data_IF_379864844996
#
_entry.id   IF_379864844996
#
_cell.length_a   1.000
_cell.length_b   1.000
_cell.length_c   1.000
_cell.angle_alpha   90.00
_cell.angle_beta   90.00
_cell.angle_gamma   90.00
#
_symmetry.space_group_name_H-M   'P 1'
#
loop_
_entity.id
_entity.type
_entity.pdbx_description
1 polymer ?
#
# COMPACT_ATOMS: atom_id res chain seq x y z
N UNK A 1 -18.99 7.04 35.14
CA UNK A 1 -17.44 6.97 34.88
C UNK A 1 -17.13 6.02 33.31
N UNK A 2 -17.88 4.98 33.10
CA UNK A 2 -17.82 4.11 31.71
C UNK A 2 -17.68 4.23 30.49
N UNK A 3 -17.78 5.23 30.09
CA UNK A 3 -17.81 6.37 28.73
C UNK A 3 -16.74 7.59 28.58
N UNK A 4 -16.24 7.96 29.84
CA UNK A 4 -15.29 9.08 29.42
C UNK A 4 -14.53 9.08 28.27
N UNK A 5 -13.73 8.03 28.23
CA UNK A 5 -12.39 7.83 27.25
C UNK A 5 -13.66 7.54 25.85
N UNK A 6 -14.56 7.14 25.67
CA UNK A 6 -15.25 7.00 24.15
C UNK A 6 -15.93 8.22 23.90
N UNK A 7 -16.31 9.22 24.35
CA UNK A 7 -16.25 10.70 24.07
C UNK A 7 -15.01 11.30 23.82
N UNK A 8 -13.77 10.96 24.79
CA UNK A 8 -12.41 11.75 24.41
C UNK A 8 -11.58 11.26 22.94
N UNK A 9 -12.18 9.62 22.80
CA UNK A 9 -11.68 9.47 21.12
C UNK A 9 -12.84 9.74 20.03
N UNK A 10 -13.73 10.17 20.68
CA UNK A 10 -14.40 10.73 19.47
C UNK A 10 -14.25 12.26 19.04
N UNK A 11 -14.13 13.00 20.07
CA UNK A 11 -13.71 13.93 20.34
C UNK A 11 -11.92 14.71 19.50
N UNK A 12 -11.03 13.28 19.72
CA UNK A 12 -9.59 13.45 19.31
C UNK A 12 -10.21 12.99 17.76
N UNK A 13 -10.82 12.04 17.42
CA UNK A 13 -11.15 11.88 15.90
C UNK A 13 -11.98 12.60 14.81
N UNK A 14 -12.61 13.86 15.74
CA UNK A 14 -13.29 14.78 14.92
C UNK A 14 -11.77 16.32 14.84
N UNK A 15 -11.30 16.42 16.21
CA UNK A 15 -9.94 17.22 15.83
C UNK A 15 -8.91 16.83 14.33
N UNK A 16 -8.73 15.11 14.28
CA UNK A 16 -7.95 14.76 13.45
C UNK A 16 -8.28 14.84 12.20
N UNK A 17 -9.86 14.83 11.99
CA UNK A 17 -10.36 15.07 10.55
C UNK A 17 -10.46 16.90 10.43
N UNK A 18 -10.56 17.77 11.46
CA UNK A 18 -10.56 19.38 11.34
C UNK A 18 -8.77 19.37 10.85
N UNK A 19 -8.18 18.84 11.55
CA UNK A 19 -6.63 18.93 11.14
C UNK A 19 -6.62 19.18 10.27
N UNK A 20 -7.33 18.10 8.75
CA UNK A 20 -6.60 18.24 7.44
C UNK A 20 -7.12 19.34 6.58
N UNK A 21 -8.34 19.73 7.16
CA UNK A 21 -9.12 21.00 6.74
C UNK A 21 -8.08 21.92 6.72
N UNK A 22 -7.80 22.56 8.31
CA UNK A 22 -7.39 23.86 9.03
C UNK A 22 -5.74 23.74 8.46
N UNK A 23 -5.27 25.05 7.96
CA UNK A 23 -4.04 25.44 8.10
C UNK A 23 -2.94 25.52 8.81
N UNK A 24 -3.50 25.32 9.90
CA UNK A 24 -2.81 25.71 11.63
C UNK A 24 -2.11 23.97 11.50
N UNK A 25 -0.57 24.12 11.46
CA UNK A 25 -0.26 22.61 11.33
C UNK A 25 0.45 22.00 12.97
N UNK A 26 -0.03 22.89 13.98
CA UNK A 26 1.17 22.99 15.20
C UNK A 26 0.11 22.13 16.18
N UNK A 27 -0.88 21.74 16.50
CA UNK A 27 -2.28 21.77 17.38
C UNK A 27 -2.33 20.08 17.74
N UNK A 28 -1.40 19.03 17.05
CA UNK A 28 -1.89 17.67 17.52
C UNK A 28 -0.87 16.93 17.58
N UNK A 29 -0.07 17.43 19.35
CA UNK A 29 0.50 16.30 19.83
C UNK A 29 0.46 15.14 20.06
N UNK A 30 -0.17 14.45 20.18
CA UNK A 30 -0.72 13.04 20.60
C UNK A 30 -0.32 12.24 19.40
N UNK A 31 0.40 12.58 18.06
CA UNK A 31 0.44 11.52 17.04
C UNK A 31 2.23 11.06 17.60
N UNK A 32 2.80 10.24 17.35
CA UNK A 32 4.44 9.94 17.01
C UNK A 32 5.17 11.06 15.75
N UNK A 33 6.20 11.08 15.93
CA UNK A 33 7.20 12.31 14.82
C UNK A 33 6.99 11.66 13.83
N UNK A 34 7.47 10.30 13.47
CA UNK A 34 7.05 9.98 12.19
C UNK A 34 5.92 10.32 11.21
N UNK A 35 4.95 9.80 12.34
CA UNK A 35 3.30 10.47 11.49
C UNK A 35 3.56 11.67 11.14
N UNK A 36 3.75 12.46 12.45
CA UNK A 36 3.79 13.67 12.04
C UNK A 36 4.28 14.66 10.48
N UNK A 37 5.34 14.13 10.93
CA UNK A 37 6.42 14.33 9.33
C UNK A 37 5.66 13.54 8.62
N UNK A 38 5.20 12.59 8.12
CA UNK A 38 4.68 12.37 7.05
C UNK A 38 3.53 13.11 6.43
N UNK A 39 2.69 13.48 7.35
CA UNK A 39 1.47 14.38 7.43
C UNK A 39 2.09 15.48 6.49
N UNK A 40 2.79 16.06 7.17
CA UNK A 40 3.26 17.70 6.81
C UNK A 40 4.10 17.47 5.64
N UNK A 41 4.84 16.22 4.57
CA UNK A 41 5.27 15.99 3.87
C UNK A 41 3.83 15.77 3.12
N UNK A 42 2.92 15.03 3.13
CA UNK A 42 1.23 15.24 2.52
C UNK A 42 0.65 16.08 2.36
N UNK A 43 0.80 17.23 3.14
CA UNK A 43 0.31 18.75 2.74
C UNK A 43 0.94 19.28 2.22
N UNK A 44 2.55 19.51 2.26
CA UNK A 44 3.12 20.24 1.49
C UNK A 44 3.34 19.35 -0.27
N UNK A 45 3.45 18.11 -0.11
CA UNK A 45 3.12 17.78 -1.72
C UNK A 45 1.57 18.26 -2.25
N UNK A 46 0.37 18.40 -1.60
CA UNK A 46 -0.64 18.34 -1.99
C UNK A 46 -0.85 20.25 -2.71
N UNK A 47 0.06 20.80 -1.51
CA UNK A 47 0.39 22.30 -2.26
C UNK A 47 0.72 22.35 -3.31
N UNK A 48 1.96 22.00 -3.63
CA UNK A 48 2.67 21.57 -4.58
C UNK A 48 2.63 21.14 -5.92
N UNK A 49 1.45 20.06 -5.66
CA UNK A 49 0.55 19.80 -6.51
C UNK A 49 -1.17 20.86 -7.10
N UNK A 50 -0.90 21.43 -6.53
CA UNK A 50 -2.42 22.58 -6.28
C UNK A 50 -3.41 21.61 -6.14
N UNK A 51 -3.56 20.71 -5.33
CA UNK A 51 -4.66 20.47 -4.59
C UNK A 51 -5.27 20.71 -3.52
N UNK A 52 -6.72 20.87 -3.49
CA UNK A 52 -7.10 21.40 -2.57
C UNK A 52 -7.98 20.11 -1.78
N UNK A 53 -7.88 19.85 -0.16
CA UNK A 53 -8.67 19.46 0.64
C UNK A 53 -9.92 20.39 1.00
N UNK A 54 -11.12 19.44 0.19
CA UNK A 54 -12.44 19.65 0.34
C UNK A 54 -12.97 19.63 1.45
N UNK A 55 -13.19 18.32 1.99
CA UNK A 55 -13.13 17.83 3.31
C UNK A 55 -12.68 16.45 3.52
N UNK A 56 -12.49 16.33 4.81
CA UNK A 56 -11.27 15.05 5.81
C UNK A 56 -12.90 14.68 6.55
N UNK A 57 -12.56 13.18 6.41
CA UNK A 57 -13.83 12.51 7.34
C UNK A 57 -12.53 11.23 8.10
N UNK A 58 -12.54 11.45 9.27
CA UNK A 58 -12.19 10.81 10.52
C UNK A 58 -13.30 9.60 11.08
N UNK A 59 -12.95 8.29 11.00
CA UNK A 59 -13.64 7.35 11.74
C UNK A 59 -12.62 6.34 12.59
N UNK A 60 -13.48 5.86 13.72
CA UNK A 60 -12.62 4.51 14.33
C UNK A 60 -13.87 3.76 14.69
N UNK A 61 -13.54 2.48 14.04
CA UNK A 61 -14.02 1.33 14.65
C UNK A 61 -13.06 0.32 15.59
N UNK A 62 -13.61 0.34 16.38
CA UNK A 62 -12.85 -0.12 18.11
C UNK A 62 -13.03 -1.75 17.83
N UNK A 63 -11.42 -2.25 17.94
CA UNK A 63 -11.23 -3.45 17.69
C UNK A 63 -11.15 -4.54 19.42
N UNK A 64 -11.10 -3.69 20.09
CA UNK A 64 -10.64 -4.27 21.70
C UNK A 64 -10.15 -3.20 22.61
N UNK A 65 -10.25 -3.56 23.82
CA UNK A 65 -10.17 -2.56 24.82
C UNK A 65 -9.38 -3.43 26.01
N UNK A 66 -8.73 -3.05 26.43
CA UNK A 66 -7.97 -3.87 27.43
C UNK A 66 -7.43 -2.17 28.71
N UNK A 67 -7.40 -3.21 29.80
CA UNK A 67 -7.58 -2.12 30.89
C UNK A 67 -6.22 -2.42 32.03
N UNK A 68 -5.34 -2.21 32.27
CA UNK A 68 -4.29 -2.48 33.24
C UNK A 68 -3.88 -1.14 33.69
N UNK A 69 -4.44 -1.41 35.41
CA UNK A 69 -4.13 -0.26 36.28
C UNK A 69 -5.23 0.56 36.50
N UNK A 70 -4.97 1.94 36.26
CA UNK A 70 -5.32 3.24 35.95
C UNK A 70 -5.34 2.96 34.19
N UNK A 71 -4.48 2.75 33.24
CA UNK A 71 -4.46 2.96 31.90
C UNK A 71 -5.48 2.15 31.21
N UNK A 72 -5.86 2.48 30.02
CA UNK A 72 -7.28 1.86 28.71
C UNK A 72 -6.28 2.13 27.84
N UNK A 73 -5.98 0.74 27.08
CA UNK A 73 -5.55 0.78 25.84
C UNK A 73 -6.83 0.58 24.99
N UNK A 74 -7.08 1.24 23.89
CA UNK A 74 -8.42 0.48 23.36
C UNK A 74 -7.49 0.48 21.45
N UNK A 75 -7.68 -1.04 21.24
CA UNK A 75 -7.52 -1.20 19.39
C UNK A 75 -8.26 -0.72 18.52
N UNK A 76 -7.95 0.18 17.71
CA UNK A 76 -9.26 0.46 16.71
C UNK A 76 -8.52 0.97 15.49
N UNK A 77 -9.64 0.53 13.95
CA UNK A 77 -9.69 0.75 13.25
C UNK A 77 -9.72 2.34 12.30
N UNK A 78 -8.83 2.93 11.99
CA UNK A 78 -8.84 4.13 11.62
C UNK A 78 -9.14 4.71 10.06
N UNK A 79 -9.98 5.65 9.87
CA UNK A 79 -10.48 5.32 8.33
C UNK A 79 -10.07 7.00 8.17
N UNK A 80 -9.48 7.29 7.60
CA UNK A 80 -9.34 8.73 6.55
C UNK A 80 -10.03 8.80 5.15
N UNK A 81 -10.69 9.75 5.16
CA UNK A 81 -11.24 10.14 3.81
C UNK A 81 -10.95 11.14 3.63
N UNK A 82 -10.17 11.64 2.63
CA UNK A 82 -9.90 13.29 1.74
C UNK A 82 -10.92 13.33 1.01
N UNK A 83 -11.80 13.94 0.51
CA UNK A 83 -12.25 14.87 -0.69
C UNK A 83 -11.40 16.09 -1.62
N UNK A 84 -10.62 15.85 -2.36
CA UNK A 84 -9.56 16.49 -2.88
C UNK A 84 -10.16 16.94 -4.43
N UNK A 85 -9.72 18.18 -4.80
CA UNK A 85 -9.85 18.63 -5.55
C UNK A 85 -8.43 19.64 -6.42
N UNK A 86 -8.24 19.06 -8.01
CA UNK A 86 -7.29 19.35 -8.59
C UNK A 86 -7.54 20.31 -9.95
N UNK A 87 -7.57 21.00 -10.28
CA UNK A 87 -7.99 21.85 -11.36
C UNK A 87 -9.49 21.52 -11.57
N UNK A 88 -9.79 21.10 -12.40
CA UNK A 88 -11.55 20.82 -12.59
C UNK A 88 -12.21 19.47 -12.25
N UNK A 89 -11.04 18.12 -11.74
CA UNK A 89 -10.96 17.09 -11.42
C UNK A 89 -11.64 17.08 -9.41
N UNK A 90 -12.38 16.44 -9.18
CA UNK A 90 -12.79 15.76 -7.83
C UNK A 90 -12.18 14.17 -7.84
N UNK A 91 -11.60 13.72 -6.43
CA UNK A 91 -10.98 12.54 -6.40
C UNK A 91 -10.99 12.21 -4.78
N UNK A 92 -11.18 11.21 -4.20
CA UNK A 92 -11.22 10.95 -3.02
C UNK A 92 -9.92 10.05 -2.84
N UNK A 93 -9.40 10.20 -1.85
CA UNK A 93 -8.27 9.22 -1.10
C UNK A 93 -8.83 8.74 0.19
N UNK A 94 -8.80 7.38 -0.08
CA UNK A 94 -9.40 6.35 1.05
C UNK A 94 -8.28 5.90 1.99
N UNK A 95 -7.71 5.98 2.86
CA UNK A 95 -6.37 5.15 4.21
C UNK A 95 -7.33 4.84 5.23
N UNK A 96 -6.80 3.25 5.67
CA UNK A 96 -6.90 2.72 6.63
C UNK A 96 -6.27 2.31 7.66
N UNK A 97 -6.14 2.42 9.06
CA UNK A 97 -4.80 1.95 9.53
C UNK A 97 -5.45 1.34 10.63
N UNK A 98 -4.20 0.59 11.83
CA UNK A 98 -4.89 -0.53 12.91
C UNK A 98 -4.14 0.49 13.99
N UNK A 99 -4.70 1.56 15.11
CA UNK A 99 -4.29 2.35 16.01
C UNK A 99 -4.45 1.68 17.28
N UNK A 100 -3.73 2.30 17.76
CA UNK A 100 -4.06 2.15 19.27
C UNK A 100 -3.93 3.41 20.24
N UNK A 101 -5.05 3.50 21.18
CA UNK A 101 -5.28 5.25 22.19
C UNK A 101 -5.08 4.50 23.13
N UNK A 102 -4.30 5.24 23.92
CA UNK A 102 -4.03 4.98 25.45
C UNK A 102 -4.43 6.14 25.98
N UNK A 103 -5.43 5.64 26.80
CA UNK A 103 -6.21 6.58 28.18
C UNK A 103 -5.71 6.23 29.59
N UNK A 104 -5.59 7.45 30.24
CA UNK A 104 -5.30 7.82 31.87
C UNK A 104 -6.36 8.53 32.64
N UNK A 105 -7.16 8.05 33.70
CA UNK A 105 -8.34 8.38 34.34
C UNK A 105 -9.10 9.26 33.12
N UNK A 106 -9.35 8.44 31.81
CA UNK A 106 -10.25 8.82 30.76
C UNK A 106 -9.24 9.75 29.82
N UNK A 107 -8.46 10.86 29.83
CA UNK A 107 -7.82 11.27 29.44
C UNK A 107 -7.39 10.69 28.06
N UNK A 108 -7.64 11.12 27.01
CA UNK A 108 -6.54 10.48 26.13
C UNK A 108 -5.10 10.86 26.00
N UNK A 109 -3.57 9.96 26.32
CA UNK A 109 -2.59 10.88 26.61
C UNK A 109 -1.35 10.03 25.53
N UNK A 110 -1.89 9.18 24.64
CA UNK A 110 -1.13 8.76 23.53
C UNK A 110 -2.22 8.12 22.39
N UNK A 111 -1.56 8.12 21.47
CA UNK A 111 -2.65 7.50 19.77
C UNK A 111 -1.84 7.28 18.45
N UNK A 112 -1.17 6.14 18.63
CA UNK A 112 -0.45 5.55 17.35
C UNK A 112 -0.54 4.85 16.52
N UNK A 113 -0.27 4.52 15.15
CA UNK A 113 -0.27 3.32 14.22
C UNK A 113 0.18 2.38 14.90
N UNK A 114 -0.55 1.30 14.69
CA UNK A 114 0.23 -0.04 14.98
C UNK A 114 0.51 -0.53 13.40
N UNK A 115 1.80 -0.42 13.48
CA UNK A 115 3.09 -0.72 12.51
C UNK A 115 2.86 -2.11 12.72
N UNK A 116 2.34 -2.88 11.29
CA UNK A 116 2.52 -4.50 11.59
C UNK A 116 4.01 -4.57 11.86
N UNK A 117 4.20 -4.93 12.96
CA UNK A 117 5.47 -5.64 13.16
C UNK A 117 5.60 -6.80 12.12
N UNK A 118 6.43 -6.26 11.44
CA UNK A 118 7.21 -7.53 10.19
C UNK A 118 7.39 -8.69 11.30
N UNK A 119 6.57 -9.73 11.17
CA UNK A 119 7.02 -10.65 11.32
C UNK A 119 7.44 -11.01 9.56
N UNK A 120 8.50 -10.84 9.25
CA UNK A 120 9.14 -11.04 8.36
C UNK A 120 9.09 -12.91 8.49
N UNK A 121 8.11 -13.58 7.52
CA UNK A 121 8.40 -14.76 7.00
C UNK A 121 9.77 -14.41 6.86
N UNK A 122 10.49 -15.84 7.42
CA UNK A 122 11.87 -15.90 7.56
C UNK A 122 12.66 -15.37 5.99
N UNK A 123 12.98 -14.05 6.19
CA UNK A 123 14.18 -13.45 5.38
C UNK A 123 15.62 -14.00 5.10
N UNK A 124 15.65 -15.06 5.76
CA UNK A 124 16.86 -15.75 6.31
C UNK A 124 17.20 -16.19 5.06
N UNK A 125 16.59 -16.63 3.74
CA UNK A 125 16.36 -17.07 2.65
C UNK A 125 16.20 -15.76 1.09
N UNK A 126 16.31 -14.71 1.70
CA UNK A 126 16.37 -13.90 0.25
C UNK A 126 17.30 -13.30 0.55
N UNK A 127 18.31 -14.13 -0.44
CA UNK A 127 19.55 -12.91 -0.96
C UNK A 127 19.41 -11.84 -1.44
N UNK A 128 20.00 -10.47 -0.41
CA UNK A 128 20.05 -9.42 -0.50
C UNK A 128 21.00 -8.96 -2.03
N UNK A 129 21.75 -9.97 -2.31
CA UNK A 129 22.01 -9.72 -4.21
C UNK A 129 21.36 -11.11 -4.48
N UNK A 130 20.11 -10.91 -5.27
CA UNK A 130 20.41 -12.47 -5.97
C UNK A 130 21.11 -12.38 -7.38
N UNK A 131 22.06 -13.28 -7.51
CA UNK A 131 22.69 -13.35 -9.48
C UNK A 131 21.75 -13.36 -10.16
N UNK A 132 22.16 -12.31 -11.08
CA UNK A 132 21.33 -12.06 -12.47
C UNK A 132 21.14 -13.30 -12.69
N UNK A 133 21.84 -14.70 -13.05
CA UNK A 133 22.27 -15.54 -13.53
C UNK A 133 21.22 -16.53 -13.14
N UNK A 134 20.84 -16.74 -11.69
CA UNK A 134 20.29 -17.30 -11.32
C UNK A 134 18.67 -17.93 -11.25
N UNK A 135 18.10 -16.39 -11.69
CA UNK A 135 16.83 -16.31 -12.64
C UNK A 135 16.79 -16.85 -13.92
N UNK A 136 16.79 -18.43 -14.08
CA UNK A 136 16.68 -18.98 -15.88
C UNK A 136 15.50 -19.48 -15.29
N UNK A 137 14.42 -18.81 -15.99
CA UNK A 137 13.11 -19.64 -16.47
C UNK A 137 13.40 -20.51 -17.06
N UNK A 138 12.38 -21.68 -16.74
CA UNK A 138 12.77 -22.99 -17.11
C UNK A 138 12.29 -23.08 -18.30
N UNK A 139 13.05 -23.28 -19.17
CA UNK A 139 13.16 -23.39 -20.82
C UNK A 139 12.03 -23.56 -21.61
N UNK A 140 11.79 -22.64 -22.44
CA UNK A 140 10.74 -22.45 -23.59
C UNK A 140 9.84 -24.04 -23.98
N UNK A 141 8.42 -23.52 -23.38
CA UNK A 141 7.24 -24.53 -23.38
C UNK A 141 7.19 -24.12 -24.84
N UNK A 142 6.74 -25.01 -25.47
CA UNK A 142 6.33 -24.93 -26.82
C UNK A 142 5.11 -24.84 -26.48
N UNK A 143 4.35 -23.86 -26.35
CA UNK A 143 2.63 -23.87 -26.30
C UNK A 143 2.36 -22.20 -27.07
N UNK A 144 1.85 -22.74 -28.35
CA UNK A 144 1.46 -21.46 -29.08
C UNK A 144 0.16 -21.17 -28.30
N UNK A 145 0.02 -20.73 -27.12
CA UNK A 145 -1.16 -20.07 -26.56
C UNK A 145 -1.37 -18.65 -27.38
N UNK A 146 -2.51 -18.77 -27.80
CA UNK A 146 -3.82 -16.82 -28.18
C UNK A 146 -2.86 -16.15 -27.09
N UNK A 147 -2.14 -15.28 -27.66
CA UNK A 147 -1.80 -14.36 -26.74
C UNK A 147 -2.76 -13.37 -25.49
N UNK A 148 -2.57 -13.83 -24.29
CA UNK A 148 -2.99 -13.50 -23.57
C UNK A 148 -3.08 -12.32 -23.32
N UNK A 149 -4.09 -11.67 -23.42
CA UNK A 149 -4.42 -9.90 -23.60
C UNK A 149 -4.56 -9.65 -22.10
N UNK A 150 -4.13 -8.96 -21.49
CA UNK A 150 -4.35 -8.58 -19.83
C UNK A 150 -5.44 -7.48 -19.44
N UNK A 151 -6.52 -8.13 -18.67
CA UNK A 151 -7.68 -7.21 -18.83
C UNK A 151 -7.57 -6.39 -17.97
N UNK A 152 -6.51 -5.24 -17.69
CA UNK A 152 -6.47 -3.54 -17.18
C UNK A 152 -7.63 -3.44 -16.30
N UNK A 153 -8.89 -3.41 -16.65
CA UNK A 153 -9.85 -3.50 -16.00
C UNK A 153 -10.66 -4.16 -14.63
N UNK A 154 -10.20 -5.25 -15.25
CA UNK A 154 -10.44 -6.90 -14.27
C UNK A 154 -9.76 -6.30 -13.35
N UNK A 155 -8.32 -5.70 -13.21
CA UNK A 155 -7.23 -6.06 -12.43
C UNK A 155 -7.70 -4.59 -11.26
N UNK A 156 -7.53 -3.47 -12.07
CA UNK A 156 -8.24 -2.21 -11.31
C UNK A 156 -9.51 -2.46 -10.61
N UNK A 157 -10.38 -3.74 -10.62
CA UNK A 157 -12.16 -3.50 -10.48
C UNK A 157 -11.43 -4.26 -8.94
N UNK A 158 -10.33 -5.24 -9.18
CA UNK A 158 -10.20 -6.28 -7.81
C UNK A 158 -9.62 -5.14 -7.21
N UNK A 159 -8.58 -4.12 -7.39
CA UNK A 159 -7.61 -3.48 -6.22
C UNK A 159 -9.03 -2.57 -5.51
N UNK A 160 -9.79 -2.19 -6.29
CA UNK A 160 -10.65 -1.44 -5.96
C UNK A 160 -12.12 -2.27 -4.87
N UNK A 161 -12.08 -3.30 -5.47
CA UNK A 161 -12.91 -4.49 -4.04
C UNK A 161 -12.02 -4.80 -2.91
N UNK A 162 -10.65 -4.52 -2.93
CA UNK A 162 -10.25 -5.40 -2.14
C UNK A 162 -9.16 -4.36 -1.10
N UNK A 163 -8.90 -3.31 -1.51
CA UNK A 163 -8.30 -2.11 -0.92
C UNK A 163 -8.55 -2.07 0.46
N UNK A 164 -9.50 -2.48 1.09
CA UNK A 164 -9.53 -2.22 2.73
C UNK A 164 -9.59 -4.06 3.06
N UNK A 165 -9.58 -4.60 1.95
CA UNK A 165 -10.10 -6.43 3.06
C UNK A 165 -9.00 -7.60 2.42
N UNK A 166 -9.06 -8.30 2.94
CA UNK A 166 -8.15 -9.97 2.37
C UNK A 166 -9.25 -10.32 1.80
N UNK A 167 -8.98 -10.90 0.23
CA UNK A 167 -9.64 -11.76 -0.31
C UNK A 167 -9.51 -12.40 0.44
N UNK A 168 -10.41 -14.13 0.75
CA UNK A 168 -10.31 -15.03 1.39
C UNK A 168 -9.96 -16.33 0.79
N UNK A 169 -9.78 -16.16 -0.84
CA UNK A 169 -9.62 -17.32 -1.60
C UNK A 169 -8.11 -17.23 -1.76
N UNK A 170 -7.47 -15.95 -0.85
CA UNK A 170 -6.07 -16.40 -1.02
C UNK A 170 -5.13 -16.24 0.22
N UNK A 171 -3.76 -16.84 0.77
CA UNK A 171 -3.40 -16.33 2.00
C UNK A 171 -3.46 -15.74 2.51
N UNK A 172 -3.91 -14.89 3.67
CA UNK A 172 -3.69 -13.62 4.72
C UNK A 172 -2.11 -13.24 5.21
N UNK A 173 -1.59 -12.85 4.65
CA UNK A 173 -0.39 -12.12 5.19
C UNK A 173 -0.12 -10.59 6.51
N UNK A 174 0.48 -10.49 6.99
CA UNK A 174 0.47 -9.32 7.89
C UNK A 174 1.13 -8.21 7.11
N UNK A 175 2.19 -8.65 6.30
CA UNK A 175 2.82 -7.70 5.46
C UNK A 175 2.61 -8.50 3.81
N UNK A 176 1.52 -7.36 3.37
CA UNK A 176 0.99 -8.43 1.96
C UNK A 176 0.91 -7.30 0.77
N UNK A 177 1.65 -6.55 0.95
CA UNK A 177 1.32 -5.55 -0.52
C UNK A 177 1.51 -6.45 -2.03
N UNK A 178 2.50 -6.98 -1.95
CA UNK A 178 2.76 -7.89 -3.18
C UNK A 178 2.18 -9.06 -3.57
N UNK A 179 1.15 -9.40 -2.24
CA UNK A 179 0.52 -10.48 -2.51
C UNK A 179 -0.86 -10.23 -2.72
N UNK A 180 -1.11 -8.68 -2.23
CA UNK A 180 -2.78 -8.27 -2.53
C UNK A 180 -2.09 -7.67 -4.64
N UNK A 181 -0.97 -7.19 -4.85
CA UNK A 181 -0.89 -6.44 -6.40
C UNK A 181 -0.76 -8.02 -7.00
N UNK A 182 -0.37 -9.12 -7.09
CA UNK A 182 -0.17 -10.03 -7.35
C UNK A 182 -1.96 -10.51 -7.70
N UNK A 183 -2.43 -10.57 -6.67
CA UNK A 183 -4.22 -11.14 -7.08
C UNK A 183 -4.54 -10.06 -7.91
N UNK A 184 -4.44 -8.31 -8.26
CA UNK A 184 -5.21 -7.90 -8.47
C UNK A 184 -4.32 -8.22 -9.98
N UNK A 185 -3.38 -8.88 -10.35
CA UNK A 185 -2.91 -8.59 -11.90
C UNK A 185 -3.20 -10.42 -12.24
N UNK A 186 -3.16 -10.63 -11.08
CA UNK A 186 -3.88 -12.50 -11.85
C UNK A 186 -5.37 -12.24 -11.93
N UNK A 187 -6.33 -11.13 -11.26
CA UNK A 187 -7.69 -11.08 -11.79
C UNK A 187 -7.84 -10.25 -13.18
N UNK A 188 -6.46 -9.34 -13.56
CA UNK A 188 -6.29 -9.00 -15.03
C UNK A 188 -6.25 -10.39 -15.73
N UNK A 189 -6.18 -11.49 -15.47
CA UNK A 189 -5.92 -12.67 -16.40
C UNK A 189 -4.30 -12.93 -16.74
N UNK A 190 -3.00 -12.37 -16.16
CA UNK A 190 -2.05 -12.23 -15.62
C UNK A 190 -1.49 -13.75 -15.89
N UNK A 191 -1.06 -14.95 -16.33
CA UNK A 191 -0.55 -15.92 -16.29
C UNK A 191 0.35 -16.62 -15.73
N UNK A 192 0.02 -17.37 -14.32
CA UNK A 192 1.09 -18.02 -13.71
C UNK A 192 1.72 -18.91 -14.59
N UNK A 193 3.34 -19.46 -14.04
CA UNK A 193 4.54 -20.24 -14.36
C UNK A 193 5.67 -20.36 -13.35
N UNK A 194 5.88 -21.56 -13.44
CA UNK A 194 7.19 -22.05 -12.93
C UNK A 194 6.91 -23.34 -11.37
N UNK A 195 5.35 -23.23 -11.36
CA UNK A 195 4.67 -24.00 -10.41
C UNK A 195 5.94 -24.99 -9.55
N UNK A 196 5.29 -25.02 -8.29
CA UNK A 196 6.28 -25.92 -7.19
C UNK A 196 7.35 -25.29 -6.92
N UNK A 197 8.39 -24.58 -7.61
CA UNK A 197 9.68 -23.54 -7.22
C UNK A 197 9.52 -22.58 -6.53
N UNK A 198 9.58 -22.62 -5.25
CA UNK A 198 9.54 -21.32 -4.32
C UNK A 198 10.20 -20.09 -5.10
N UNK A 199 11.52 -20.37 -5.80
CA UNK A 199 12.83 -19.35 -5.99
C UNK A 199 12.32 -18.67 -7.68
N UNK A 200 11.29 -19.58 -7.96
CA UNK A 200 10.98 -18.87 -9.22
C UNK A 200 9.73 -19.00 -10.28
N UNK A 201 9.33 -18.31 -11.56
CA UNK A 201 8.49 -18.12 -11.45
C UNK A 201 7.46 -17.06 -11.13
N UNK A 202 6.43 -17.25 -11.54
CA UNK A 202 5.34 -16.27 -10.17
C UNK A 202 3.80 -17.15 -10.35
N UNK A 203 3.29 -17.40 -9.39
CA UNK A 203 2.50 -18.76 -9.02
C UNK A 203 1.87 -18.63 -7.97
N UNK A 204 0.53 -19.06 -7.49
CA UNK A 204 -0.25 -19.24 -6.26
C UNK A 204 -0.76 -20.45 -6.39
N UNK A 205 -0.81 -21.20 -5.33
CA UNK A 205 -1.65 -22.58 -5.52
C UNK A 205 -2.33 -23.28 -3.90
N UNK A 206 -3.29 -22.92 -3.66
CA UNK A 206 -3.58 -23.21 -2.49
C UNK A 206 -2.79 -22.78 -1.44
N UNK A 207 -2.24 -23.45 -0.63
CA UNK A 207 -1.14 -23.14 0.17
C UNK A 207 0.44 -23.06 0.03
N UNK A 208 0.87 -22.94 -1.69
CA UNK A 208 2.27 -22.95 -2.06
C UNK A 208 2.26 -21.38 -2.81
N UNK A 209 3.30 -20.73 -3.28
CA UNK A 209 3.47 -20.03 -3.91
C UNK A 209 4.74 -19.77 -3.98
N UNK A 210 4.91 -18.74 -5.26
CA UNK A 210 6.61 -18.21 -5.10
C UNK A 210 6.65 -17.04 -4.46
N UNK A 211 8.06 -16.94 -4.49
CA UNK A 211 8.55 -15.24 -3.68
C UNK A 211 7.90 -13.85 -4.40
N UNK A 212 8.30 -14.27 -5.52
CA UNK A 212 7.81 -13.54 -6.86
C UNK A 212 6.05 -12.74 -6.61
N UNK A 213 5.50 -14.02 -5.86
CA UNK A 213 3.56 -13.57 -6.07
C UNK A 213 3.83 -12.71 -4.65
N UNK A 214 4.70 -13.27 -3.32
CA UNK A 214 4.17 -12.31 -2.09
C UNK A 214 5.35 -11.65 -1.36
N UNK A 215 6.46 -11.78 -2.38
CA UNK A 215 8.07 -10.73 -1.36
C UNK A 215 8.15 -9.54 -2.61
N UNK A 216 8.41 -8.16 -2.36
CA UNK A 216 8.29 -7.22 -3.06
C UNK A 216 9.61 -6.88 -3.89
N UNK A 217 10.93 -7.44 -3.30
CA UNK A 217 11.84 -7.61 -3.50
C UNK A 217 12.23 -8.94 -5.07
N UNK A 218 11.70 -10.15 -4.47
CA UNK A 218 11.47 -10.78 -5.76
C UNK A 218 10.19 -10.48 -7.22
N UNK A 219 8.87 -9.93 -6.83
CA UNK A 219 8.57 -9.46 -7.33
C UNK A 219 9.29 -8.52 -8.13
N UNK A 220 9.61 -7.39 -7.75
CA UNK A 220 10.52 -6.60 -8.88
C UNK A 220 11.81 -7.13 -9.94
N UNK A 221 12.16 -8.30 -9.29
CA UNK A 221 13.41 -8.72 -10.42
C UNK A 221 12.54 -9.79 -11.12
N UNK A 222 11.35 -10.26 -10.58
CA UNK A 222 10.49 -11.78 -11.81
C UNK A 222 10.22 -9.93 -12.91
N UNK A 223 9.33 -9.15 -12.57
CA UNK A 223 8.78 -8.09 -13.53
C UNK A 223 10.39 -7.50 -14.44
N UNK A 224 11.27 -7.43 -14.02
CA UNK A 224 12.55 -7.55 -14.71
C UNK A 224 13.03 -8.38 -15.47
N UNK A 225 12.99 -9.64 -15.28
CA UNK A 225 13.12 -10.08 -16.23
C UNK A 225 12.90 -10.11 -17.38
N UNK A 226 13.84 -10.76 -18.47
CA UNK A 226 13.90 -10.88 -19.75
C UNK A 226 13.08 -12.10 -19.69
N UNK A 227 11.62 -11.76 -20.57
CA UNK A 227 10.65 -13.20 -20.75
C UNK A 227 10.09 -13.14 -19.41
N UNK A 228 9.70 -12.32 -18.53
CA UNK A 228 8.51 -12.40 -17.64
C UNK A 228 7.28 -12.75 -18.80
N UNK A 229 6.71 -13.95 -17.96
CA UNK A 229 5.24 -14.10 -18.46
C UNK A 229 4.53 -13.14 -18.20
N UNK A 230 4.10 -11.63 -17.42
CA UNK A 230 3.09 -10.87 -17.44
C UNK A 230 3.18 -10.14 -18.33
N UNK A 231 4.58 -9.87 -19.06
CA UNK A 231 4.84 -8.61 -20.79
C UNK A 231 4.74 -7.92 -19.63
N UNK A 232 5.41 -7.68 -18.33
CA UNK A 232 5.68 -6.80 -18.15
C UNK A 232 6.90 -5.74 -18.44
N UNK A 233 7.03 -4.77 -18.84
CA UNK A 233 7.93 -3.42 -19.38
C UNK A 233 8.25 -2.28 -18.74
N UNK A 234 9.34 -2.28 -18.39
CA UNK A 234 9.82 -1.31 -17.64
C UNK A 234 9.75 -0.01 -18.54
N UNK A 235 9.09 1.47 -17.69
CA UNK A 235 9.15 2.83 -18.25
C UNK A 235 9.82 3.84 -17.17
N UNK A 236 10.50 4.94 -17.88
CA UNK A 236 11.48 5.97 -17.29
C UNK A 236 10.43 6.84 -16.23
N UNK A 237 9.01 6.83 -16.50
CA UNK A 237 8.44 8.36 -16.21
C UNK A 237 6.87 7.36 -15.59
N UNK A 238 6.38 8.26 -14.29
CA UNK A 238 5.16 7.47 -14.14
C UNK A 238 3.67 7.90 -14.69
N UNK A 239 4.26 8.79 -15.50
CA UNK A 239 3.13 9.48 -15.99
C UNK A 239 2.70 8.63 -17.41
N UNK A 240 3.82 7.53 -17.71
CA UNK A 240 3.78 7.07 -18.81
C UNK A 240 2.58 5.74 -18.59
N UNK A 241 2.39 5.23 -17.40
CA UNK A 241 1.69 4.09 -16.81
C UNK A 241 0.25 4.56 -16.23
N UNK A 242 -0.20 3.64 -17.09
CA UNK A 242 -1.94 3.29 -16.92
C UNK A 242 -2.48 2.29 -15.70
N UNK A 243 -3.92 2.73 -15.38
CA UNK A 243 -4.77 1.99 -14.63
C UNK A 243 -4.21 0.21 -15.30
N UNK A 244 -3.85 0.06 -14.03
CA UNK A 244 -3.73 -1.92 -13.98
C UNK A 244 -2.06 -1.77 -14.33
N UNK A 245 -1.26 -1.23 -13.96
CA UNK A 245 0.31 -1.07 -14.05
C UNK A 245 0.64 -1.25 -12.65
N UNK A 246 1.85 -1.71 -12.52
CA UNK A 246 2.62 -1.73 -11.15
C UNK A 246 3.72 -0.81 -10.79
N UNK A 247 3.84 -0.02 -9.51
CA UNK A 247 5.08 0.59 -8.95
C UNK A 247 5.49 0.01 -7.94
N UNK A 248 7.07 -0.57 -8.49
CA UNK A 248 7.79 -0.95 -6.73
C UNK A 248 8.75 -0.08 -6.62
N UNK A 249 8.84 -0.06 -4.95
CA UNK A 249 9.60 1.25 -3.90
C UNK A 249 10.30 0.20 -3.41
N UNK A 250 11.60 1.16 -3.19
CA UNK A 250 12.76 0.89 -2.52
C UNK A 250 13.25 2.15 -1.36
N UNK A 251 12.97 1.98 -0.57
CA UNK A 251 12.37 2.81 0.72
C UNK A 251 13.77 4.14 0.92
N UNK A 252 14.76 3.13 1.31
CA UNK A 252 15.84 3.42 1.90
C UNK A 252 17.29 3.65 0.38
N UNK A 253 16.76 3.36 -0.39
CA UNK A 253 17.84 3.09 -1.98
C UNK A 253 18.45 2.70 -1.70
N UNK A 254 19.05 1.19 -0.98
CA UNK A 254 19.96 0.20 -0.89
C UNK A 254 19.42 -0.99 -1.61
N UNK A 255 18.66 -0.97 -2.64
CA UNK A 255 18.52 -1.99 -3.53
C UNK A 255 17.42 -3.24 -2.87
N UNK A 256 17.13 -3.00 -1.88
CA UNK A 256 16.41 -4.04 -1.16
C UNK A 256 14.89 -3.27 -2.01
N UNK A 257 13.81 -3.95 -2.63
CA UNK A 257 12.61 -3.20 -3.13
C UNK A 257 11.44 -3.82 -1.69
N UNK A 258 10.96 -2.60 -0.55
CA UNK A 258 9.91 -3.01 0.20
C UNK A 258 8.78 -3.07 -0.07
N UNK A 259 7.92 -2.00 -1.01
CA UNK A 259 7.18 -2.18 -1.23
C UNK A 259 6.61 -2.36 -2.63
N UNK A 260 5.39 -2.78 -3.41
CA UNK A 260 4.60 -2.93 -4.16
C UNK A 260 3.50 -1.81 -4.26
N UNK A 261 2.57 -1.71 -5.32
CA UNK A 261 1.18 -0.70 -5.44
C UNK A 261 0.80 -0.91 -6.66
N UNK A 262 -0.56 -0.98 -7.10
CA UNK A 262 -1.39 -1.11 -8.39
C UNK A 262 -1.60 0.45 -8.45
N UNK A 263 -1.48 0.70 -9.74
CA UNK A 263 -1.94 2.26 -10.29
C UNK A 263 -3.42 1.90 -11.05
N UNK A 264 -4.76 2.69 -10.25
CA UNK A 264 -5.79 2.48 -10.16
C UNK A 264 -6.97 3.61 -11.09
N UNK A 265 -6.16 4.84 -10.53
CA UNK A 265 -6.55 5.67 -11.49
C UNK A 265 -5.75 6.52 -11.78
N UNK A 266 -5.77 8.08 -12.09
CA UNK A 266 -5.10 9.36 -12.91
C UNK A 266 -5.33 10.51 -12.08
N UNK A 267 -4.44 11.55 -11.31
CA UNK A 267 -4.83 12.85 -10.76
C UNK A 267 -5.61 13.63 -12.09
N UNK A 268 -6.08 14.72 -11.85
CA UNK A 268 -6.41 15.86 -12.90
C UNK A 268 -4.92 16.42 -13.63
N UNK A 269 -3.77 15.87 -13.47
CA UNK A 269 -2.20 16.23 -14.11
C UNK A 269 -1.67 14.92 -14.98
N UNK A 270 -2.69 13.88 -14.80
CA UNK A 270 -2.60 12.58 -15.16
C UNK A 270 -1.28 11.73 -14.85
N UNK A 271 -1.11 12.28 -13.36
CA UNK A 271 0.24 11.34 -12.29
C UNK A 271 -0.68 9.99 -11.56
N UNK A 272 -0.06 9.21 -11.79
CA UNK A 272 -0.54 7.80 -10.77
C UNK A 272 -1.20 8.50 -9.79
N UNK A 273 -2.84 7.49 -9.50
CA UNK A 273 -3.45 7.34 -7.86
C UNK A 273 -3.38 5.54 -7.83
N UNK A 274 -2.80 5.16 -6.76
CA UNK A 274 -2.71 3.68 -6.64
C UNK A 274 -3.58 2.75 -5.11
N UNK A 275 -3.43 1.87 -5.60
CA UNK A 275 -3.94 1.06 -4.31
C UNK A 275 -2.95 0.78 -3.71
N UNK A 276 -3.02 0.39 -2.52
CA UNK A 276 -2.18 -0.39 -1.97
C UNK A 276 -2.25 -1.17 -0.28
N UNK A 277 -1.91 -2.41 0.25
CA UNK A 277 -1.83 -2.86 1.06
C UNK A 277 -0.65 -2.87 2.29
N UNK A 278 -0.95 -3.27 3.40
CA UNK A 278 0.23 -2.92 4.71
C UNK A 278 -0.16 -1.80 5.27
N UNK A 279 -0.51 -0.67 4.61
CA UNK A 279 -1.40 0.39 4.88
C UNK A 279 -2.18 0.94 4.20
N UNK A 280 -3.42 0.06 4.59
CA UNK A 280 -4.28 -0.19 2.86
C UNK A 280 -5.11 0.92 2.70
N UNK A 281 -4.72 1.49 1.33
CA UNK A 281 -4.74 2.74 0.83
C UNK A 281 -5.88 2.76 -0.59
N UNK A 282 -6.54 3.41 -0.71
CA UNK A 282 -6.80 3.68 -2.09
C UNK A 282 -6.83 5.09 -2.47
N UNK A 283 -6.32 4.94 -4.08
CA UNK A 283 -6.22 6.52 -4.49
C UNK A 283 -5.17 7.52 -4.02
N UNK A 284 -4.59 6.85 -3.75
CA UNK A 284 -3.40 7.53 -3.06
C UNK A 284 -2.13 7.70 -3.75
N UNK A 285 -1.23 9.22 -3.52
CA UNK A 285 -0.55 9.14 -4.84
C UNK A 285 0.65 8.83 -4.74
N UNK A 286 0.90 8.39 -5.64
CA UNK A 286 2.21 7.30 -6.61
C UNK A 286 3.69 7.47 -5.57
N UNK A 287 3.34 9.08 -5.82
CA UNK A 287 5.31 8.95 -4.93
C UNK A 287 5.38 8.73 -3.55
N UNK A 288 4.49 8.73 -2.96
CA UNK A 288 4.22 7.99 -1.81
C UNK A 288 5.25 8.34 -0.74
N UNK A 289 5.88 9.82 -0.86
CA UNK A 289 6.16 10.46 0.38
C UNK A 289 6.01 10.55 1.43
N UNK A 290 4.62 10.89 1.41
CA UNK A 290 3.46 10.24 3.10
C UNK A 290 3.90 9.30 3.52
N UNK A 291 4.37 8.10 3.31
CA UNK A 291 4.53 7.07 4.29
C UNK A 291 5.31 7.40 5.04
N UNK A 292 5.44 6.62 6.24
CA UNK A 292 6.05 6.54 7.32
C UNK A 292 7.67 5.63 7.18
N UNK A 293 7.94 5.17 5.63
CA UNK A 293 8.75 4.12 5.21
C UNK A 293 9.50 5.18 4.72
N UNK A 294 8.97 6.48 4.14
CA UNK A 294 9.85 7.18 3.16
C UNK A 294 10.80 7.82 3.58
N UNK A 295 12.00 7.72 2.71
CA UNK A 295 13.25 8.23 2.86
C UNK A 295 14.00 9.32 1.57
N UNK A 296 14.40 10.29 1.54
CA UNK A 296 14.86 11.19 0.59
C UNK A 296 15.88 10.18 -0.77
N UNK A 297 15.82 8.84 -0.25
CA UNK A 297 16.53 8.54 -1.25
C UNK A 297 15.87 7.09 -1.88
N UNK A 298 14.71 7.38 -1.52
CA UNK A 298 13.53 6.54 -2.01
C UNK A 298 13.82 6.23 -3.52
N UNK A 299 13.71 5.03 -4.35
CA UNK A 299 13.93 4.30 -5.80
C UNK A 299 12.57 3.73 -6.44
N UNK A 300 12.32 4.04 -7.48
CA UNK A 300 11.07 3.32 -7.81
C UNK A 300 11.75 2.86 -9.02
N UNK A 301 10.63 1.84 -9.54
CA UNK A 301 10.12 0.89 -10.50
C UNK A 301 8.84 1.07 -11.41
N UNK A 302 8.87 1.56 -12.47
CA UNK A 302 7.74 1.66 -12.92
C UNK A 302 7.15 0.66 -14.31
N UNK A 303 6.41 -0.33 -13.83
CA UNK A 303 5.62 -1.32 -15.12
C UNK A 303 4.57 -1.39 -15.86
N UNK A 304 4.85 -1.55 -17.11
CA UNK A 304 3.79 -0.80 -17.74
C UNK A 304 3.56 -2.51 -18.28
N UNK A 305 1.88 -3.28 -18.38
CA UNK A 305 1.84 -3.93 -18.77
C UNK A 305 0.82 -4.38 -20.12
N UNK A 306 1.86 -5.12 -21.02
CA UNK A 306 1.17 -5.23 -22.57
C UNK A 306 -0.15 -5.77 -22.65
N UNK A 307 -1.57 -4.75 -23.07
CA UNK A 307 -2.49 -5.80 -23.69
C UNK A 307 -2.43 -5.88 -25.24
#
# INVERSE_FOLDING_TARGET
MGMAWQNELKLHLQKLSDFWVERNLDRYQLMEDQEKKAIHRKKAGLRERGVDILKAEVSGNILGTTVHGSERTVDYFYRLRLFQKQQDTFFFEDVQTKRRATFKEGELIKDSSRAVESSVMDVQDVPTKLPQDEWRMPGKGKGKGKGIIYDRLAAVKYADRWWDAYNPKFRAFDVDCTNYVSQCVFAGGGPMNGQYNKHSGWWYEGNRWSLSWAVAHSFRWYLASEGNRLGAVAVEHPEQLQPGDVICYDFEGDGHWDHSTIVTEKDGKGMPLVNAHTTNSRHRYWAYEDSTAWTQNIKYKFYHFND
#
